data_IF_884595960067
#
_entry.id   IF_884595960067
#
_cell.length_a   1.000
_cell.length_b   1.000
_cell.length_c   1.000
_cell.angle_alpha   90.00
_cell.angle_beta   90.00
_cell.angle_gamma   90.00
#
_symmetry.space_group_name_H-M   'P 1'
#
loop_
_entity.id
_entity.type
_entity.pdbx_description
1 polymer ?
#
# COMPACT_ATOMS: atom_id res chain seq x y z
N UNK A 1 11.04 -6.35 -0.65
CA UNK A 1 9.83 -6.85 -0.72
C UNK A 1 8.90 -5.97 -2.04
N UNK A 2 8.12 -6.79 -3.12
CA UNK A 2 7.56 -6.30 -4.18
C UNK A 2 6.77 -5.78 -3.01
N UNK A 3 5.76 -4.17 -4.25
CA UNK A 3 4.78 -4.13 -4.24
C UNK A 3 3.38 -4.89 -3.61
N UNK A 4 3.49 -5.78 -4.53
CA UNK A 4 2.08 -6.58 -4.14
C UNK A 4 2.13 -6.63 -2.13
N UNK A 5 3.24 -7.60 -1.91
CA UNK A 5 3.66 -7.74 -0.62
C UNK A 5 4.10 -6.79 0.85
N UNK A 6 4.56 -5.60 -0.26
CA UNK A 6 4.76 -4.54 0.51
C UNK A 6 3.44 -3.51 1.11
N UNK A 7 2.47 -3.96 -0.27
CA UNK A 7 1.28 -3.07 0.39
C UNK A 7 0.36 -3.79 1.71
N UNK A 8 0.23 -5.11 1.58
CA UNK A 8 -0.24 -6.10 2.36
C UNK A 8 0.34 -5.86 3.39
N UNK A 9 1.78 -6.04 3.41
CA UNK A 9 2.45 -5.60 4.74
C UNK A 9 2.62 -4.57 5.62
N UNK A 10 1.76 -3.48 4.54
CA UNK A 10 1.73 -2.11 5.22
C UNK A 10 0.41 -2.41 6.14
N UNK A 11 -0.91 -3.01 5.27
CA UNK A 11 -2.12 -3.24 5.79
C UNK A 11 -2.20 -3.85 6.86
N UNK A 12 -1.42 -4.95 7.05
CA UNK A 12 -1.27 -5.90 8.14
C UNK A 12 -1.15 -5.23 9.23
N UNK A 13 0.13 -4.97 9.29
CA UNK A 13 0.59 -4.41 10.40
C UNK A 13 -0.16 -3.03 11.26
N UNK A 14 -0.63 -2.57 10.37
CA UNK A 14 -1.85 -1.23 10.77
C UNK A 14 -3.03 -1.94 11.08
N UNK A 15 -3.09 -3.26 10.81
CA UNK A 15 -4.40 -4.51 11.10
C UNK A 15 -5.63 -3.65 10.73
N UNK A 16 -5.46 -3.23 9.30
CA UNK A 16 -6.31 -2.88 8.41
C UNK A 16 -6.96 -3.67 7.59
N UNK A 17 -8.17 -4.07 7.12
CA UNK A 17 -9.29 -4.50 5.86
C UNK A 17 -8.20 -4.20 5.18
N UNK A 18 -8.53 -4.43 3.61
CA UNK A 18 -8.17 -3.78 2.01
C UNK A 18 -8.93 -3.07 1.79
N UNK A 19 -10.76 -2.84 2.72
CA UNK A 19 -11.03 -1.87 2.60
C UNK A 19 -11.06 -0.70 3.37
N UNK A 20 -10.58 -0.87 5.02
CA UNK A 20 -10.04 0.30 5.45
C UNK A 20 -8.78 1.23 5.52
N UNK A 21 -7.94 0.31 4.40
CA UNK A 21 -6.65 0.69 3.79
C UNK A 21 -7.00 1.87 2.84
N UNK A 22 -8.13 1.51 2.29
CA UNK A 22 -8.45 1.98 0.92
C UNK A 22 -8.74 3.48 1.46
N UNK A 23 -9.58 3.21 2.13
CA UNK A 23 -10.17 4.57 3.12
C UNK A 23 -9.03 5.95 3.61
N UNK A 24 -8.48 4.90 4.13
CA UNK A 24 -7.00 5.35 4.81
C UNK A 24 -6.20 6.79 3.23
N UNK A 25 -5.80 5.65 2.70
CA UNK A 25 -5.09 5.73 1.30
C UNK A 25 -5.89 6.97 0.56
N UNK A 26 -7.25 6.79 0.65
CA UNK A 26 -8.48 7.91 -0.55
C UNK A 26 -8.45 7.13 -1.66
N UNK A 27 -8.31 5.27 -1.75
CA UNK A 27 -8.34 4.86 -3.16
C UNK A 27 -9.38 3.77 -2.96
N UNK A 28 -10.05 2.92 -4.25
CA UNK A 28 -10.75 2.08 -3.65
C UNK A 28 -10.82 1.15 -3.65
N UNK A 29 -11.41 0.21 -2.51
CA UNK A 29 -11.26 -1.48 -2.45
C UNK A 29 -10.93 -2.12 -3.58
N UNK A 30 -11.50 -2.02 -5.06
CA UNK A 30 -10.67 -2.70 -6.12
C UNK A 30 -9.45 -2.41 -6.39
N UNK A 31 -8.61 -1.31 -5.66
CA UNK A 31 -7.44 -0.87 -6.39
C UNK A 31 -6.70 -1.07 -5.53
N UNK A 32 -7.03 -1.18 -4.10
CA UNK A 32 -6.10 -2.16 -3.04
C UNK A 32 -5.89 -3.57 -3.34
N UNK A 33 -7.23 -4.14 -3.80
CA UNK A 33 -7.04 -5.36 -4.19
C UNK A 33 -6.43 -5.74 -5.04
N UNK A 34 -6.06 -4.72 -6.37
CA UNK A 34 -5.59 -5.03 -7.48
C UNK A 34 -3.89 -4.97 -7.36
N UNK A 35 -3.30 -4.27 -6.22
CA UNK A 35 -2.19 -3.71 -6.06
C UNK A 35 -1.49 -5.17 -4.95
N UNK A 36 -2.81 -5.56 -4.16
CA UNK A 36 -2.22 -7.01 -3.54
C UNK A 36 -1.81 -8.00 -4.62
N UNK A 37 -2.64 -7.87 -5.41
CA UNK A 37 -2.72 -9.65 -6.05
C UNK A 37 -1.74 -9.39 -7.40
N UNK A 38 -1.01 -8.40 -7.23
CA UNK A 38 0.45 -7.81 -8.54
C UNK A 38 -0.33 -7.34 -10.05
N UNK A 39 -1.56 -7.25 -10.04
CA UNK A 39 -2.30 -6.61 -11.15
C UNK A 39 -2.05 -5.22 -11.77
N UNK A 40 -2.07 -4.24 -10.67
CA UNK A 40 -1.37 -2.74 -10.87
C UNK A 40 -0.09 -2.54 -9.83
N UNK A 41 0.13 -1.56 -10.16
CA UNK A 41 0.89 -0.66 -9.10
C UNK A 41 1.13 0.61 -8.67
N UNK A 42 0.81 1.15 -7.59
CA UNK A 42 0.21 2.96 -7.33
C UNK A 42 1.36 3.92 -7.94
N UNK A 43 0.41 4.70 -8.81
CA UNK A 43 0.66 5.88 -9.36
C UNK A 43 1.29 6.89 -8.09
N UNK A 44 2.12 7.96 -8.88
CA UNK A 44 3.07 8.50 -8.19
C UNK A 44 2.33 9.21 -7.15
N UNK A 45 1.41 9.83 -7.03
CA UNK A 45 0.07 10.26 -5.85
C UNK A 45 -0.10 9.66 -4.84
N UNK A 46 -0.46 8.01 -5.40
CA UNK A 46 -0.59 7.21 -4.31
C UNK A 46 0.26 6.73 -3.41
N UNK A 47 1.22 6.71 -4.05
CA UNK A 47 2.49 6.51 -3.54
C UNK A 47 3.04 7.39 -2.29
N UNK A 48 2.28 8.67 -2.75
CA UNK A 48 2.94 9.53 -1.91
C UNK A 48 1.90 10.13 -0.59
N UNK A 49 0.85 9.08 -1.14
CA UNK A 49 -0.16 8.56 -0.12
C UNK A 49 0.11 7.74 1.31
N UNK A 50 0.72 6.51 0.56
CA UNK A 50 0.55 5.30 1.52
C UNK A 50 2.16 5.93 1.66
N UNK A 51 2.89 6.53 1.61
CA UNK A 51 4.33 6.70 2.36
C UNK A 51 4.17 8.18 3.45
N UNK A 52 2.80 8.62 3.12
CA UNK A 52 2.57 9.45 4.40
C UNK A 52 1.84 8.53 5.45
N UNK A 53 1.15 7.65 4.76
CA UNK A 53 0.41 6.71 5.92
C UNK A 53 1.54 6.22 6.86
N UNK A 54 2.59 5.33 6.29
CA UNK A 54 3.57 4.94 6.82
C UNK A 54 3.87 5.85 8.21
N UNK A 55 4.81 6.84 7.97
CA UNK A 55 5.53 7.94 8.08
C UNK A 55 4.61 8.04 9.87
N UNK A 56 3.23 8.23 9.01
CA UNK A 56 2.24 8.34 10.46
C UNK A 56 2.16 7.73 11.41
N UNK A 57 2.26 6.64 10.95
CA UNK A 57 1.79 5.06 11.64
C UNK A 57 3.00 4.14 12.12
N UNK A 58 4.38 4.93 11.90
CA UNK A 58 5.72 4.52 12.22
C UNK A 58 5.93 3.23 11.46
N UNK A 59 5.74 3.05 10.28
CA UNK A 59 5.92 1.47 9.53
C UNK A 59 6.88 1.80 8.42
N UNK A 60 8.06 1.01 8.53
CA UNK A 60 9.00 0.94 7.72
C UNK A 60 8.63 -0.05 6.95
N UNK A 61 9.01 0.10 5.33
CA UNK A 61 8.86 -0.76 4.32
C UNK A 61 10.15 0.00 3.68
N UNK A 62 10.19 -1.62 3.33
CA UNK A 62 11.41 -1.26 1.33
C UNK A 62 10.82 -1.80 0.48
N UNK A 63 10.77 -1.04 -0.58
CA UNK A 63 10.08 -1.83 -1.61
C UNK A 63 11.30 -1.86 -2.57
N UNK A 64 11.36 -3.20 -3.26
CA UNK A 64 12.44 -3.73 -3.89
C UNK A 64 12.55 -2.46 -5.63
N UNK A 65 13.23 -2.03 -5.46
CA UNK A 65 13.20 -0.86 -7.14
C UNK A 65 13.33 -1.64 -8.16
N UNK A 66 13.60 -3.06 -8.07
CA UNK A 66 13.01 -3.63 -9.50
C UNK A 66 11.79 -4.09 -10.10
N UNK A 67 11.11 -3.80 -8.74
CA UNK A 67 9.23 -3.83 -8.80
C UNK A 67 9.05 -2.78 -9.72
N UNK A 68 9.24 -1.82 -10.29
CA UNK A 68 8.98 -0.81 -11.21
C UNK A 68 8.65 -0.93 -12.51
#
# INVERSE_FOLDING_TARGET
MNFSEGIKYIRKVAYLSQESFAKEIGVSFSTVNRWERGKSKPNYAAMKKINAFCNANLIKVDFDEDDT
#
